data_IF_557967507004
#
_entry.id   IF_557967507004
#
_cell.length_a   1.000
_cell.length_b   1.000
_cell.length_c   1.000
_cell.angle_alpha   90.00
_cell.angle_beta   90.00
_cell.angle_gamma   90.00
#
_symmetry.space_group_name_H-M   'P 1'
#
loop_
_entity.id
_entity.type
_entity.pdbx_description
1 polymer ?
#
# COMPACT_ATOMS: atom_id res chain seq x y z
N UNK A 1 -5.57 -13.80 38.11
CA UNK A 1 -6.15 -12.58 39.26
C UNK A 1 -5.84 -11.43 38.83
N UNK A 2 -6.42 -10.44 39.89
CA UNK A 2 -6.49 -8.61 38.70
C UNK A 2 -5.95 -8.78 39.78
N UNK A 3 -4.62 -7.26 39.74
CA UNK A 3 -3.77 -6.53 40.84
C UNK A 3 -4.68 -5.04 40.90
N UNK A 4 -4.80 -4.87 42.25
CA UNK A 4 -5.39 -4.01 42.98
C UNK A 4 -4.52 -3.21 43.90
N UNK A 5 -4.37 -1.71 43.29
CA UNK A 5 -4.00 -0.90 44.41
C UNK A 5 -5.39 0.05 45.13
N UNK A 6 -5.23 -0.51 46.48
CA UNK A 6 -6.08 -0.07 47.28
C UNK A 6 -5.58 1.42 48.57
N UNK A 7 -6.21 2.18 48.88
CA UNK A 7 -6.23 2.89 50.61
C UNK A 7 -7.63 2.48 51.37
N UNK A 8 -7.06 1.98 52.39
CA UNK A 8 -8.12 1.66 53.58
C UNK A 8 -7.41 2.02 54.65
N UNK A 9 -8.53 2.61 55.50
CA UNK A 9 -8.47 3.08 56.92
C UNK A 9 -8.69 2.38 58.08
N UNK A 10 -7.68 1.81 59.05
CA UNK A 10 -7.63 1.69 60.34
C UNK A 10 -8.51 1.79 61.17
N UNK A 11 -8.62 1.03 62.36
CA UNK A 11 -9.62 1.39 63.54
C UNK A 11 -9.10 2.64 64.13
N UNK A 12 -7.38 3.01 64.12
CA UNK A 12 -7.18 4.01 64.60
C UNK A 12 -7.31 5.42 63.38
N UNK A 13 -8.38 5.62 62.39
CA UNK A 13 -8.45 6.29 61.48
C UNK A 13 -6.72 6.76 60.41
N UNK A 14 -5.98 6.11 60.99
CA UNK A 14 -4.60 5.85 59.90
C UNK A 14 -4.85 5.26 58.70
N UNK A 15 -4.75 6.09 57.49
CA UNK A 15 -4.75 5.44 55.75
C UNK A 15 -3.63 5.11 55.74
N UNK A 16 -3.46 3.31 55.07
CA UNK A 16 -2.77 2.28 54.68
C UNK A 16 -2.82 2.22 52.94
N UNK A 17 -2.05 2.07 52.48
CA UNK A 17 -2.37 2.26 51.08
C UNK A 17 -1.42 1.00 49.93
N UNK A 18 -1.59 -0.24 50.20
CA UNK A 18 -1.03 -1.31 49.31
C UNK A 18 -1.32 -1.88 48.43
N UNK A 19 -1.00 -2.84 47.65
CA UNK A 19 -1.63 -3.56 46.36
C UNK A 19 -1.37 -4.99 46.64
N UNK A 20 -2.55 -5.42 46.93
CA UNK A 20 -3.54 -7.14 46.44
C UNK A 20 -4.01 -7.76 45.06
N UNK A 21 -3.93 -8.70 45.07
CA UNK A 21 -4.60 -9.59 44.05
C UNK A 21 -5.93 -9.87 44.65
N UNK A 22 -7.03 -10.13 43.70
CA UNK A 22 -8.26 -10.21 44.14
C UNK A 22 -9.19 -10.94 42.59
N UNK A 23 -10.51 -11.42 42.54
CA UNK A 23 -10.88 -11.43 41.50
C UNK A 23 -12.00 -10.58 41.30
N UNK A 24 -12.39 -9.68 42.18
CA UNK A 24 -13.50 -8.54 41.69
C UNK A 24 -12.99 -7.23 42.87
N UNK A 25 -13.07 -5.97 42.46
CA UNK A 25 -13.26 -4.74 43.69
C UNK A 25 -13.97 -5.04 44.29
N UNK A 26 -15.14 -5.72 44.37
CA UNK A 26 -16.26 -6.19 46.02
C UNK A 26 -15.70 -7.06 46.44
N UNK A 27 -15.12 -8.46 45.72
CA UNK A 27 -14.20 -9.48 46.50
C UNK A 27 -12.89 -8.74 47.45
N UNK A 28 -12.20 -7.53 46.92
CA UNK A 28 -11.15 -7.33 47.56
C UNK A 28 -11.82 -6.33 48.81
N UNK A 29 -12.64 -5.59 48.40
CA UNK A 29 -13.53 -4.45 49.61
C UNK A 29 -14.18 -5.15 50.26
N UNK A 30 -14.46 -6.54 50.29
CA UNK A 30 -14.91 -7.50 51.24
C UNK A 30 -13.81 -8.26 52.15
N UNK A 31 -13.03 -8.74 51.79
CA UNK A 31 -11.89 -8.87 52.51
C UNK A 31 -11.12 -8.01 53.14
N UNK A 32 -11.00 -6.60 52.64
CA UNK A 32 -10.30 -5.62 53.67
C UNK A 32 -11.05 -5.62 54.60
N UNK A 33 -12.44 -5.42 54.52
CA UNK A 33 -13.43 -5.03 56.09
C UNK A 33 -13.05 -6.27 56.74
N UNK A 34 -13.60 -7.62 56.18
CA UNK A 34 -12.91 -8.89 57.35
C UNK A 34 -11.55 -8.30 58.17
N UNK A 35 -10.83 -7.69 57.45
CA UNK A 35 -9.71 -7.58 58.14
C UNK A 35 -9.69 -6.25 58.90
N UNK A 36 -10.64 -5.55 59.25
CA UNK A 36 -10.91 -5.00 59.70
C UNK A 36 -10.80 -3.02 59.45
N UNK A 37 -10.28 -2.92 58.18
CA UNK A 37 -9.57 -2.02 57.29
C UNK A 37 -10.77 -1.73 56.69
N UNK A 38 -11.51 -0.55 56.35
CA UNK A 38 -12.41 0.61 56.01
C UNK A 38 -11.60 0.70 54.90
N UNK A 39 -12.11 0.06 53.55
CA UNK A 39 -11.26 0.78 51.86
C UNK A 39 -11.98 2.20 51.44
N UNK A 40 -11.07 2.96 51.31
CA UNK A 40 -11.42 4.28 50.94
C UNK A 40 -11.81 4.64 49.60
N UNK A 41 -10.48 3.67 48.39
CA UNK A 41 -10.13 3.49 47.45
C UNK A 41 -9.68 2.26 47.14
N UNK A 42 -10.42 1.31 45.70
CA UNK A 42 -9.83 0.36 45.13
C UNK A 42 -9.73 0.69 43.83
N UNK A 43 -8.53 1.11 43.36
CA UNK A 43 -8.25 1.34 42.32
C UNK A 43 -7.60 -0.01 41.34
N UNK A 44 -8.17 -0.96 40.35
CA UNK A 44 -7.47 -1.68 39.41
C UNK A 44 -6.15 -1.23 38.93
N UNK A 45 -4.99 -1.87 39.00
CA UNK A 45 -3.80 -1.12 38.87
C UNK A 45 -4.16 -1.50 37.53
N UNK A 46 -3.80 -0.48 36.49
CA UNK A 46 -4.10 -1.00 35.04
C UNK A 46 -2.85 -1.40 34.42
N UNK A 47 -2.94 -2.69 34.14
CA UNK A 47 -1.73 -3.42 33.27
C UNK A 47 -1.03 -2.54 32.60
N UNK A 48 0.54 -2.68 32.55
CA UNK A 48 1.39 -2.44 30.91
C UNK A 48 0.88 -3.04 29.44
N UNK A 49 -0.14 -3.80 29.88
CA UNK A 49 -0.82 -4.92 28.58
C UNK A 49 -2.11 -3.98 28.27
N UNK A 50 -2.79 -3.02 28.44
CA UNK A 50 -3.56 -1.97 27.60
C UNK A 50 -2.82 -0.90 26.97
N UNK A 51 -1.33 -1.00 27.03
CA UNK A 51 -0.56 0.09 26.04
C UNK A 51 -0.61 -0.38 24.81
N UNK A 52 -0.12 -1.95 25.17
CA UNK A 52 -0.61 -2.68 23.57
C UNK A 52 -1.48 -2.99 22.92
N UNK A 53 -2.41 -2.83 23.23
CA UNK A 53 -3.82 -2.86 22.50
C UNK A 53 -3.72 -1.46 21.99
N UNK A 54 -3.58 -0.29 21.78
CA UNK A 54 -3.34 1.10 21.31
C UNK A 54 -2.45 0.77 20.07
N UNK A 55 -0.89 -0.29 19.95
CA UNK A 55 0.08 -0.13 19.16
C UNK A 55 -0.79 -1.30 18.00
N UNK A 56 -1.55 -1.89 17.86
CA UNK A 56 -2.52 -2.59 17.44
C UNK A 56 -2.62 -1.75 15.58
N UNK A 57 -2.81 -0.65 14.98
CA UNK A 57 -2.64 -0.08 14.08
C UNK A 57 -1.37 0.06 13.40
N UNK A 58 -0.35 -0.24 14.16
CA UNK A 58 1.27 -1.04 13.38
C UNK A 58 1.41 -2.49 13.40
N UNK A 59 0.69 -2.82 12.91
CA UNK A 59 0.61 -4.08 12.49
C UNK A 59 1.16 -4.58 11.14
N UNK A 60 2.14 -3.49 10.71
CA UNK A 60 2.26 -3.82 9.43
C UNK A 60 4.04 -3.23 9.00
N UNK A 61 4.32 -4.34 7.80
CA UNK A 61 5.98 -4.53 8.02
C UNK A 61 6.10 -4.29 6.45
N UNK A 62 7.15 -3.01 5.89
CA UNK A 62 6.95 -2.57 4.46
C UNK A 62 8.21 -3.41 3.80
N UNK A 63 8.21 -3.70 2.75
CA UNK A 63 8.93 -4.57 2.06
C UNK A 63 10.73 -3.37 2.59
N UNK A 64 11.33 -2.22 2.65
CA UNK A 64 12.30 -2.09 2.88
C UNK A 64 12.73 -2.67 4.17
N UNK A 65 12.05 -2.67 5.17
CA UNK A 65 12.13 -3.43 6.14
C UNK A 65 12.32 -5.02 6.50
N UNK A 66 11.99 -5.41 5.24
CA UNK A 66 12.31 -6.77 5.19
C UNK A 66 13.55 -7.31 4.27
N UNK A 67 13.57 -6.11 3.44
CA UNK A 67 15.21 -5.98 2.69
C UNK A 67 15.91 -5.64 3.55
N UNK A 68 15.60 -4.84 4.83
CA UNK A 68 16.97 -4.93 5.88
C UNK A 68 16.90 -5.82 6.60
N UNK A 69 15.91 -6.69 6.90
CA UNK A 69 16.20 -7.88 7.55
C UNK A 69 17.43 -8.82 6.65
N UNK A 70 16.58 -9.37 5.40
CA UNK A 70 17.72 -10.49 4.89
C UNK A 70 18.59 -10.07 4.68
N UNK A 71 19.32 -8.30 4.27
CA UNK A 71 20.32 -8.25 4.28
C UNK A 71 21.20 -8.42 5.42
N UNK A 72 20.92 -7.81 6.71
CA UNK A 72 21.57 -7.04 7.32
C UNK A 72 21.74 -9.12 8.42
N UNK A 73 20.59 -10.02 8.02
CA UNK A 73 20.66 -11.22 7.93
C UNK A 73 22.04 -12.00 7.34
N UNK A 74 21.84 -11.74 6.50
CA UNK A 74 22.76 -12.63 5.20
C UNK A 74 24.51 -11.79 5.82
N UNK A 75 24.30 -10.25 5.93
CA UNK A 75 25.90 -10.38 6.03
C UNK A 75 26.46 -10.79 7.61
N UNK A 76 25.32 -10.64 7.94
CA UNK A 76 25.99 -11.66 9.92
C UNK A 76 25.87 -12.76 10.23
N UNK A 77 25.51 -13.70 8.85
CA UNK A 77 25.92 -14.99 9.07
C UNK A 77 27.47 -15.17 8.19
N UNK A 78 27.37 -14.09 7.28
CA UNK A 78 28.94 -14.72 6.38
C UNK A 78 29.66 -14.28 7.16
N UNK A 79 29.66 -12.90 8.15
CA UNK A 79 30.27 -13.08 9.14
C UNK A 79 30.68 -14.00 10.38
N UNK A 80 30.34 -15.12 9.77
CA UNK A 80 30.42 -16.87 11.05
C UNK A 80 29.64 -16.75 12.13
N UNK A 81 28.58 -15.64 12.31
CA UNK A 81 27.55 -15.92 13.27
C UNK A 81 26.72 -16.85 13.04
N UNK A 82 26.77 -18.08 14.34
CA UNK A 82 25.21 -18.53 14.42
C UNK A 82 24.28 -17.92 14.22
N UNK A 83 23.00 -18.84 13.53
CA UNK A 83 21.89 -18.36 13.08
C UNK A 83 20.92 -17.65 13.95
N UNK A 84 20.78 -18.18 15.18
CA UNK A 84 20.41 -17.95 16.51
C UNK A 84 20.91 -16.40 16.93
N UNK A 85 22.06 -16.81 16.85
CA UNK A 85 22.97 -15.29 17.59
C UNK A 85 22.59 -13.77 16.41
N UNK A 86 22.90 -14.67 14.95
CA UNK A 86 22.39 -13.23 13.78
C UNK A 86 21.19 -13.03 14.56
N UNK A 87 20.19 -13.70 14.32
CA UNK A 87 18.68 -12.96 15.13
C UNK A 87 18.76 -12.18 15.97
N UNK A 88 18.96 -12.00 16.91
CA UNK A 88 19.46 -11.58 18.09
C UNK A 88 20.12 -10.09 17.62
N UNK A 89 21.19 -10.35 17.08
CA UNK A 89 21.95 -8.77 16.45
C UNK A 89 20.95 -7.66 15.64
N UNK A 90 20.44 -8.52 14.56
CA UNK A 90 19.38 -8.28 13.73
C UNK A 90 18.18 -7.72 14.43
N UNK A 91 17.41 -8.34 15.21
CA UNK A 91 16.16 -7.75 15.86
C UNK A 91 16.62 -6.51 16.36
N UNK A 92 17.70 -6.09 17.25
CA UNK A 92 18.13 -4.84 17.89
C UNK A 92 18.82 -3.71 16.92
N UNK A 93 18.06 -3.95 15.49
CA UNK A 93 18.38 -3.26 14.73
C UNK A 93 17.59 -2.48 13.91
N UNK A 94 16.22 -3.62 13.90
CA UNK A 94 15.20 -3.19 13.54
C UNK A 94 14.41 -2.03 14.11
N UNK A 95 13.72 -0.76 13.25
CA UNK A 95 12.96 0.44 13.91
C UNK A 95 11.85 -0.15 14.17
N UNK A 96 11.43 -1.12 13.63
CA UNK A 96 9.55 -1.48 14.11
C UNK A 96 9.64 -2.32 15.24
N UNK A 97 8.95 -1.92 16.26
CA UNK A 97 8.18 -2.44 17.36
C UNK A 97 7.80 -3.59 16.84
N UNK A 98 7.41 -3.51 16.29
CA UNK A 98 6.37 -5.44 15.91
C UNK A 98 7.30 -5.57 15.18
N UNK A 99 7.66 -5.46 14.11
CA UNK A 99 8.31 -6.30 13.78
C UNK A 99 9.83 -6.86 14.40
N UNK A 100 10.09 -6.02 14.80
CA UNK A 100 10.93 -6.36 16.15
C UNK A 100 10.73 -7.49 16.88
N UNK A 101 9.68 -7.41 17.46
CA UNK A 101 8.80 -8.63 18.48
C UNK A 101 8.83 -9.75 17.74
N UNK A 102 8.51 -9.66 16.25
CA UNK A 102 8.41 -11.12 15.63
C UNK A 102 9.67 -11.82 15.38
N UNK A 103 10.85 -10.88 14.82
CA UNK A 103 12.19 -11.44 15.03
C UNK A 103 12.48 -11.74 16.38
N UNK A 104 12.08 -11.42 17.27
CA UNK A 104 12.34 -12.06 18.41
C UNK A 104 12.08 -13.16 18.60
N UNK A 105 10.96 -13.27 18.51
CA UNK A 105 10.32 -14.88 18.75
C UNK A 105 10.45 -15.65 17.60
N UNK A 106 10.82 -15.40 16.31
CA UNK A 106 11.61 -16.27 15.94
C UNK A 106 12.73 -16.67 16.14
N UNK A 107 13.45 -15.71 16.47
CA UNK A 107 14.90 -16.30 17.30
C UNK A 107 15.06 -17.16 18.50
N UNK A 108 13.49 -17.02 19.47
CA UNK A 108 13.50 -17.72 20.37
C UNK A 108 13.38 -19.27 20.00
N UNK A 109 12.63 -19.29 18.68
CA UNK A 109 11.78 -20.54 18.32
C UNK A 109 13.26 -21.63 17.54
N UNK A 110 14.13 -20.63 17.10
CA UNK A 110 15.49 -21.43 16.53
C UNK A 110 16.76 -21.69 17.68
N UNK A 111 16.37 -20.76 19.07
CA UNK A 111 17.23 -21.36 20.22
C UNK A 111 16.42 -22.65 20.56
N UNK A 112 15.45 -22.81 20.50
CA UNK A 112 14.48 -24.09 20.86
C UNK A 112 14.60 -24.82 19.96
N UNK A 113 15.50 -24.95 18.76
CA UNK A 113 15.69 -25.98 17.66
C UNK A 113 14.49 -26.43 16.95
N UNK A 114 13.52 -25.37 16.69
CA UNK A 114 12.93 -25.25 15.53
C UNK A 114 13.74 -24.65 14.06
N UNK A 115 13.80 -24.93 13.13
CA UNK A 115 14.21 -24.45 11.88
C UNK A 115 13.99 -22.81 11.41
N UNK A 116 15.18 -22.09 10.89
CA UNK A 116 14.89 -20.90 10.92
C UNK A 116 13.27 -20.54 9.87
N UNK A 117 13.56 -21.78 8.72
CA UNK A 117 12.36 -21.24 7.63
C UNK A 117 11.03 -21.91 8.40
N UNK A 118 10.81 -22.94 9.00
CA UNK A 118 9.88 -23.21 9.91
C UNK A 118 9.53 -22.25 10.94
N UNK A 119 10.02 -21.68 11.52
CA UNK A 119 9.77 -19.99 11.95
C UNK A 119 8.87 -19.34 11.47
N UNK A 120 9.85 -18.79 10.12
CA UNK A 120 9.16 -17.73 9.20
C UNK A 120 7.99 -18.35 8.85
N UNK A 121 7.82 -19.71 8.65
CA UNK A 121 6.54 -19.82 8.14
C UNK A 121 4.92 -19.66 9.27
N UNK A 122 5.35 -19.67 10.79
CA UNK A 122 4.44 -19.18 11.54
C UNK A 122 4.18 -17.78 11.00
N UNK A 123 4.76 -17.09 10.06
CA UNK A 123 4.31 -15.34 9.87
C UNK A 123 4.09 -15.51 8.34
N UNK A 124 2.80 -15.63 7.67
CA UNK A 124 2.87 -15.49 6.33
C UNK A 124 2.46 -14.41 5.71
N UNK A 125 2.44 -13.30 6.53
CA UNK A 125 1.44 -12.17 6.36
C UNK A 125 2.68 -11.05 5.94
N UNK A 126 3.69 -11.78 6.28
CA UNK A 126 5.68 -10.82 6.62
C UNK A 126 6.41 -11.56 5.76
N UNK A 127 6.39 -13.17 5.79
CA UNK A 127 7.37 -13.27 5.16
C UNK A 127 6.80 -14.44 3.84
N UNK A 128 6.65 -14.56 2.52
CA UNK A 128 6.37 -15.07 1.34
C UNK A 128 6.65 -16.43 1.10
N UNK A 129 6.36 -17.40 0.73
CA UNK A 129 6.32 -18.51 0.33
C UNK A 129 7.92 -18.83 -0.70
N UNK A 130 8.16 -17.86 -0.68
CA UNK A 130 9.45 -17.49 -1.51
C UNK A 130 10.41 -17.63 -0.86
N UNK A 131 9.98 -16.79 0.61
CA UNK A 131 11.18 -16.30 1.54
C UNK A 131 11.49 -17.16 2.50
N UNK A 132 10.38 -17.89 3.00
CA UNK A 132 10.55 -19.13 3.20
C UNK A 132 11.05 -20.63 2.67
N UNK A 133 10.83 -20.74 1.26
CA UNK A 133 11.20 -22.16 0.78
C UNK A 133 12.92 -21.59 0.37
N UNK A 134 13.09 -20.28 0.16
CA UNK A 134 14.51 -19.94 -0.17
C UNK A 134 15.44 -20.20 0.86
N UNK A 135 15.24 -19.75 2.21
CA UNK A 135 16.10 -20.12 3.21
C UNK A 135 15.33 -21.74 3.79
N UNK A 136 14.59 -22.14 3.21
CA UNK A 136 14.82 -23.76 3.77
C UNK A 136 15.74 -24.43 2.76
N UNK A 137 15.82 -24.16 1.46
CA UNK A 137 17.13 -24.34 0.63
C UNK A 137 18.43 -24.10 1.22
N UNK A 138 18.60 -22.68 1.52
CA UNK A 138 20.35 -22.32 2.37
C UNK A 138 20.22 -23.02 3.96
N UNK A 139 18.73 -23.20 4.30
CA UNK A 139 19.15 -24.23 5.72
C UNK A 139 20.05 -25.51 5.31
N UNK A 140 19.55 -26.31 4.33
CA UNK A 140 19.36 -27.69 3.74
C UNK A 140 20.87 -27.57 3.20
N UNK A 141 21.37 -26.73 2.67
CA UNK A 141 22.49 -27.03 1.77
C UNK A 141 23.58 -26.24 2.35
N UNK A 142 23.45 -25.63 3.60
CA UNK A 142 24.36 -24.79 4.19
C UNK A 142 24.63 -23.45 3.68
N UNK A 143 24.29 -22.97 2.59
CA UNK A 143 24.20 -21.77 2.27
C UNK A 143 23.91 -20.59 1.72
N UNK A 144 23.02 -20.24 3.53
CA UNK A 144 22.10 -19.83 4.12
C UNK A 144 22.31 -18.29 4.19
N UNK A 145 23.58 -17.71 3.68
CA UNK A 145 24.29 -16.58 3.68
C UNK A 145 23.74 -15.90 2.09
N UNK A 146 24.25 -16.66 1.47
CA UNK A 146 23.73 -16.46 -0.27
C UNK A 146 22.86 -16.73 -0.73
N UNK A 147 21.58 -17.73 0.31
CA UNK A 147 20.42 -17.56 0.17
C UNK A 147 19.77 -16.27 0.02
N UNK A 148 20.00 -15.61 1.29
CA UNK A 148 19.53 -14.43 1.79
C UNK A 148 20.31 -13.23 0.92
N UNK A 149 21.21 -13.37 0.70
CA UNK A 149 22.14 -12.52 -0.41
C UNK A 149 20.69 -12.27 -1.23
N UNK A 150 20.59 -13.44 -1.76
CA UNK A 150 19.94 -13.17 -3.15
C UNK A 150 18.32 -13.17 -2.96
N UNK A 151 17.36 -13.23 -1.73
CA UNK A 151 16.65 -12.56 -0.98
C UNK A 151 16.56 -11.04 -0.74
N UNK A 152 17.27 -10.95 -0.43
CA UNK A 152 17.69 -8.97 -0.18
C UNK A 152 17.69 -8.80 -1.53
N UNK A 153 18.57 -9.27 -2.70
CA UNK A 153 18.35 -8.74 -4.01
C UNK A 153 16.62 -8.75 -4.85
N UNK A 154 16.67 -10.15 -4.96
CA UNK A 154 14.95 -9.72 -4.99
C UNK A 154 14.02 -8.96 -4.32
N UNK A 155 13.68 -8.72 -2.97
CA UNK A 155 12.95 -8.25 -2.58
C UNK A 155 13.32 -6.15 -2.64
N UNK A 156 14.89 -6.03 -3.14
CA UNK A 156 15.09 -5.08 -3.34
C UNK A 156 14.88 -4.54 -5.10
N UNK A 157 14.61 -5.44 -5.94
CA UNK A 157 14.19 -5.35 -7.55
C UNK A 157 12.34 -4.78 -7.24
N UNK A 158 11.97 -5.67 -6.35
CA UNK A 158 10.12 -5.28 -5.95
C UNK A 158 10.36 -4.00 -5.27
N UNK A 159 10.91 -3.90 -4.22
CA UNK A 159 11.13 -2.34 -4.05
C UNK A 159 11.17 -1.19 -4.49
N UNK A 160 12.13 -1.03 -5.80
CA UNK A 160 12.77 -0.11 -6.49
C UNK A 160 11.48 0.02 -7.46
N UNK A 161 10.76 -1.39 -7.99
CA UNK A 161 9.73 -1.33 -8.85
C UNK A 161 8.59 -0.29 -8.37
N UNK A 162 8.26 -0.69 -7.05
CA UNK A 162 7.35 0.24 -6.28
C UNK A 162 7.72 1.22 -6.27
N UNK A 163 8.74 1.78 -5.73
CA UNK A 163 9.26 3.27 -5.43
C UNK A 163 9.38 3.92 -6.86
N UNK A 164 9.88 3.63 -7.63
CA UNK A 164 10.16 4.38 -9.42
C UNK A 164 8.46 4.68 -9.22
N UNK A 165 7.64 3.60 -9.79
CA UNK A 165 6.13 3.46 -9.72
C UNK A 165 5.74 4.81 -9.09
N UNK A 166 5.87 4.96 -7.93
CA UNK A 166 5.08 5.70 -6.81
C UNK A 166 5.61 7.34 -7.03
N UNK A 167 7.03 7.30 -7.69
CA UNK A 167 8.02 8.62 -7.42
C UNK A 167 7.44 9.18 -8.87
N UNK A 168 7.44 8.13 -10.11
CA UNK A 168 6.74 8.58 -11.18
C UNK A 168 5.52 9.84 -11.29
N UNK A 169 4.46 9.10 -10.48
CA UNK A 169 2.74 9.24 -10.62
C UNK A 169 3.00 10.80 -9.68
N UNK A 170 4.06 11.19 -8.73
CA UNK A 170 3.87 12.14 -7.63
C UNK A 170 3.52 13.61 -8.17
N UNK A 171 4.61 13.27 -9.16
CA UNK A 171 4.94 14.42 -9.94
C UNK A 171 2.60 15.43 -10.69
N UNK A 172 2.34 13.76 -11.27
CA UNK A 172 0.93 14.56 -11.74
C UNK A 172 0.30 15.08 -10.59
N UNK A 173 -0.07 14.15 -9.68
CA UNK A 173 -0.63 14.79 -8.67
C UNK A 173 -0.52 15.51 -7.32
N UNK A 174 0.50 15.96 -7.99
CA UNK A 174 0.50 17.16 -6.97
C UNK A 174 0.13 18.59 -7.88
N UNK A 175 0.56 18.45 -9.32
CA UNK A 175 -0.47 19.37 -10.08
C UNK A 175 -1.49 19.54 -10.27
N UNK A 176 -2.09 18.33 -10.34
CA UNK A 176 -3.58 18.26 -10.26
C UNK A 176 -4.26 18.93 -8.96
N UNK A 177 -3.48 18.34 -7.70
CA UNK A 177 -4.00 18.75 -6.47
C UNK A 177 -3.81 19.53 -6.65
N UNK A 178 -2.66 21.23 -6.81
CA UNK A 178 -2.62 22.12 -6.81
C UNK A 178 -3.68 23.45 -7.50
N UNK A 179 -4.14 22.10 -8.86
CA UNK A 179 -4.91 22.97 -9.87
C UNK A 179 -6.80 22.88 -9.23
N UNK A 180 -7.21 21.87 -8.17
CA UNK A 180 -8.06 21.71 -7.94
C UNK A 180 -8.31 22.81 -6.55
N UNK A 181 -7.34 22.74 -6.27
CA UNK A 181 -7.44 23.74 -4.94
C UNK A 181 -7.30 25.61 -5.55
N UNK A 182 -6.21 25.58 -6.79
CA UNK A 182 -6.83 27.09 -7.41
C UNK A 182 -7.82 27.25 -8.11
N UNK A 183 -8.18 26.47 -8.69
CA UNK A 183 -9.83 26.57 -9.41
C UNK A 183 -10.62 26.61 -8.17
N UNK A 184 -11.10 25.65 -7.16
CA UNK A 184 -11.59 25.99 -5.75
C UNK A 184 -11.55 27.34 -5.15
N UNK A 185 -10.92 27.87 -5.07
CA UNK A 185 -10.45 29.59 -4.31
C UNK A 185 -11.12 30.17 -5.59
N UNK A 186 -10.37 30.10 -6.95
CA UNK A 186 -11.13 30.75 -7.82
C UNK A 186 -12.54 30.91 -8.27
N UNK A 187 -13.41 29.91 -7.89
CA UNK A 187 -14.56 30.01 -7.62
C UNK A 187 -15.43 30.15 -6.77
N UNK A 188 -14.72 29.73 -5.63
CA UNK A 188 -15.75 30.97 -4.19
C UNK A 188 -15.28 32.09 -3.94
N UNK A 189 -13.93 32.71 -4.17
CA UNK A 189 -13.49 34.09 -3.62
C UNK A 189 -13.24 35.09 -4.89
N UNK A 190 -13.11 34.20 -5.84
CA UNK A 190 -12.13 35.38 -7.14
C UNK A 190 -13.30 35.82 -8.00
N UNK A 191 -13.48 34.90 -8.37
CA UNK A 191 -14.95 34.91 -9.43
C UNK A 191 -16.49 35.94 -8.93
N UNK A 192 -16.80 35.36 -7.58
CA UNK A 192 -17.72 36.16 -7.18
C UNK A 192 -18.00 37.43 -6.93
N UNK A 193 -16.66 38.27 -6.48
CA UNK A 193 -16.18 39.48 -6.96
C UNK A 193 -16.37 39.85 -8.02
N UNK A 194 -15.49 39.04 -9.19
CA UNK A 194 -15.61 39.67 -10.45
C UNK A 194 -16.93 39.39 -10.88
N UNK A 195 -18.08 38.77 -10.46
CA UNK A 195 -19.18 38.82 -10.90
C UNK A 195 -20.46 39.95 -10.32
N UNK A 196 -20.27 40.17 -9.52
CA UNK A 196 -20.40 41.20 -8.49
C UNK A 196 -20.53 42.26 -9.01
N UNK A 197 -19.65 42.74 -10.26
CA UNK A 197 -19.27 44.10 -10.28
C UNK A 197 -20.29 44.17 -11.72
N UNK A 198 -20.68 42.79 -12.49
CA UNK A 198 -21.47 42.56 -13.43
C UNK A 198 -22.75 42.84 -13.33
N UNK A 199 -22.97 42.66 -11.93
CA UNK A 199 -24.60 42.81 -11.59
C UNK A 199 -25.26 44.49 -11.46
N UNK A 200 -24.18 45.29 -12.06
CA UNK A 200 -24.69 47.06 -11.87
C UNK A 200 -25.00 47.66 -12.92
N UNK A 201 -24.46 46.07 -14.14
CA UNK A 201 -24.77 46.74 -15.76
C UNK A 201 -25.85 45.98 -15.92
N UNK A 202 -27.09 46.89 -16.45
CA UNK A 202 -28.76 46.86 -16.72
C UNK A 202 -28.77 45.78 -18.00
N UNK A 203 -27.72 45.26 -18.19
CA UNK A 203 -27.55 44.58 -19.74
C UNK A 203 -27.98 43.07 -20.01
N UNK A 204 -27.93 42.64 -20.97
CA UNK A 204 -28.42 41.41 -21.41
C UNK A 204 -26.70 40.51 -21.22
N UNK A 205 -26.44 39.88 -20.36
CA UNK A 205 -25.09 39.02 -20.12
C UNK A 205 -24.74 37.77 -21.27
N UNK A 206 -24.20 37.77 -22.31
CA UNK A 206 -23.82 36.36 -23.15
C UNK A 206 -24.29 35.33 -22.65
N UNK A 207 -24.57 34.16 -23.16
CA UNK A 207 -24.69 32.74 -21.99
C UNK A 207 -23.67 32.01 -21.98
N UNK A 208 -22.59 32.37 -22.00
CA UNK A 208 -21.22 31.70 -21.09
C UNK A 208 -21.04 32.32 -20.24
N UNK A 209 -21.26 33.74 -19.95
CA UNK A 209 -21.05 34.59 -18.68
C UNK A 209 -22.05 34.27 -17.55
N UNK A 210 -23.30 33.89 -18.65
CA UNK A 210 -24.52 33.20 -17.63
C UNK A 210 -24.42 31.88 -16.86
N UNK A 211 -23.80 31.07 -17.88
CA UNK A 211 -23.27 30.36 -17.00
C UNK A 211 -22.00 29.71 -16.48
N UNK A 212 -21.26 30.75 -16.29
CA UNK A 212 -20.22 31.17 -15.10
C UNK A 212 -20.70 31.48 -13.75
N UNK A 213 -21.64 32.38 -14.10
CA UNK A 213 -22.30 32.74 -12.88
C UNK A 213 -22.90 32.24 -12.07
N UNK A 214 -23.82 31.13 -12.78
CA UNK A 214 -24.72 30.57 -12.31
C UNK A 214 -23.60 29.15 -11.39
N UNK A 215 -22.36 29.00 -12.06
CA UNK A 215 -22.00 27.98 -11.07
C UNK A 215 -20.80 28.38 -10.15
N UNK A 216 -20.36 29.89 -10.69
CA UNK A 216 -20.31 30.81 -9.18
C UNK A 216 -20.90 31.17 -7.78
N UNK A 217 -22.21 31.15 -8.13
CA UNK A 217 -23.37 31.32 -7.34
C UNK A 217 -23.40 29.73 -6.59
N UNK A 218 -23.59 28.71 -7.21
CA UNK A 218 -23.74 27.80 -6.10
C UNK A 218 -22.18 27.41 -5.69
N UNK A 219 -21.23 27.66 -6.14
CA UNK A 219 -19.75 27.36 -5.38
C UNK A 219 -19.55 28.39 -4.06
N UNK A 220 -20.75 29.72 -4.39
CA UNK A 220 -20.10 30.52 -3.23
C UNK A 220 -21.38 30.66 -1.84
N UNK A 221 -22.78 30.81 -2.81
CA UNK A 221 -23.90 30.43 -1.70
C UNK A 221 -23.99 29.23 -0.94
N UNK A 222 -23.13 27.93 -1.28
CA UNK A 222 -23.14 26.86 -0.94
C UNK A 222 -21.69 26.22 -0.82
N UNK A 223 -21.23 27.20 -0.50
CA UNK A 223 -19.51 26.93 -0.11
C UNK A 223 -19.39 25.81 1.52
N UNK A 224 -19.90 26.02 2.17
CA UNK A 224 -20.07 25.14 3.24
C UNK A 224 -20.55 23.42 2.36
N UNK A 225 -21.53 23.82 1.78
CA UNK A 225 -22.10 22.21 1.60
C UNK A 225 -21.33 21.95 0.03
N UNK A 226 -21.29 22.47 -0.67
CA UNK A 226 -20.61 22.11 -1.80
C UNK A 226 -18.77 21.31 -1.19
N UNK A 227 -18.10 22.06 0.12
CA UNK A 227 -16.84 21.63 0.85
C UNK A 227 -17.26 20.31 1.31
N UNK A 228 -18.56 20.38 1.85
CA UNK A 228 -18.87 18.88 2.56
C UNK A 228 -19.26 17.85 1.60
N UNK A 229 -19.95 18.23 0.89
CA UNK A 229 -20.05 17.21 -0.52
C UNK A 229 -18.81 16.58 -0.98
N UNK A 230 -18.08 17.50 -1.47
CA UNK A 230 -16.72 17.27 -1.74
C UNK A 230 -15.75 16.68 -0.73
N UNK A 231 -16.12 16.59 0.60
CA UNK A 231 -15.43 16.04 1.42
C UNK A 231 -16.37 14.43 1.39
N UNK A 232 -17.35 14.30 1.20
CA UNK A 232 -18.15 12.85 1.55
C UNK A 232 -17.91 12.38 0.39
N UNK A 233 -17.76 12.84 -1.34
CA UNK A 233 -17.55 12.26 -2.38
C UNK A 233 -16.07 11.94 -2.44
N UNK A 234 -15.46 12.18 -2.12
CA UNK A 234 -13.96 12.00 -2.11
C UNK A 234 -13.81 11.05 -0.93
N UNK A 235 -14.22 11.00 0.57
CA UNK A 235 -14.37 10.28 1.59
C UNK A 235 -15.14 8.82 0.71
N UNK A 236 -16.16 9.13 0.03
CA UNK A 236 -17.10 7.83 -0.27
C UNK A 236 -16.08 6.97 -1.36
N UNK A 237 -15.46 7.74 -2.14
CA UNK A 237 -14.83 7.21 -3.15
C UNK A 237 -13.41 6.49 -2.46
N UNK A 238 -13.00 7.12 -1.65
CA UNK A 238 -11.90 6.27 -0.77
C UNK A 238 -12.02 5.40 -0.17
N UNK A 239 -13.51 5.22 0.83
CA UNK A 239 -14.16 3.86 1.12
C UNK A 239 -14.38 2.98 0.11
N UNK A 240 -15.00 3.39 -0.57
CA UNK A 240 -15.88 2.47 -2.04
C UNK A 240 -14.44 1.82 -2.39
N UNK A 241 -13.26 2.27 -2.79
CA UNK A 241 -12.14 1.86 -3.30
C UNK A 241 -11.42 0.63 -2.87
N UNK A 242 -11.87 0.95 -1.43
CA UNK A 242 -11.50 -0.53 -0.72
C UNK A 242 -12.21 -1.60 -0.57
N UNK A 243 -13.34 -1.12 -1.28
CA UNK A 243 -14.20 -2.59 -1.39
C UNK A 243 -13.84 -3.17 -2.41
N UNK A 244 -14.80 -5.10 -2.79
CA UNK A 244 -14.08 -5.67 -3.83
C UNK A 244 -14.13 -5.25 -4.99
N UNK A 245 -15.81 -4.44 -5.24
CA UNK A 245 -16.59 -3.99 -6.57
C UNK A 245 -15.84 -2.87 -6.76
N UNK A 246 -15.11 -2.07 -6.05
CA UNK A 246 -14.59 -0.70 -6.38
C UNK A 246 -12.74 -0.99 -6.67
N UNK A 247 -12.67 -1.90 -5.83
CA UNK A 247 -10.77 -2.39 -6.61
C UNK A 247 -10.95 -3.06 -8.18
N UNK A 248 -12.57 -3.93 -8.35
CA UNK A 248 -12.33 -4.24 -9.68
C UNK A 248 -12.39 -3.04 -10.59
N UNK A 249 -13.20 -2.11 -10.55
CA UNK A 249 -13.78 -1.30 -11.68
C UNK A 249 -12.62 -0.13 -11.79
N UNK A 250 -12.09 -0.08 -10.98
CA UNK A 250 -10.67 0.63 -10.29
C UNK A 250 -9.58 0.21 -11.53
N UNK A 251 -9.41 -1.33 -11.31
CA UNK A 251 -8.51 -2.24 -12.05
C UNK A 251 -8.82 -2.36 -13.36
N UNK A 252 -10.31 -2.39 -13.82
CA UNK A 252 -10.66 -2.26 -14.91
C UNK A 252 -9.88 -1.19 -15.80
N UNK A 253 -10.50 0.37 -15.72
CA UNK A 253 -10.55 1.62 -15.74
C UNK A 253 -9.20 1.85 -15.85
N UNK A 254 -7.83 1.65 -14.97
CA UNK A 254 -6.94 1.86 -15.42
C UNK A 254 -6.00 0.96 -16.06
N UNK A 255 -6.68 -0.10 -16.86
CA UNK A 255 -6.34 -1.08 -17.93
C UNK A 255 -6.88 -0.68 -18.84
N UNK A 256 -7.66 0.27 -18.79
CA UNK A 256 -8.48 1.09 -20.45
C UNK A 256 -8.29 2.60 -20.60
N UNK A 257 -7.71 3.50 -19.50
CA UNK A 257 -7.07 4.68 -19.92
C UNK A 257 -5.97 4.21 -20.70
N UNK A 258 -5.92 4.92 -21.70
CA UNK A 258 -4.72 4.81 -23.06
C UNK A 258 -3.65 4.91 -22.66
N UNK A 259 -3.11 6.42 -21.98
CA UNK A 259 -2.11 6.97 -20.42
C UNK A 259 -1.60 6.02 -19.79
N UNK A 260 -2.40 5.71 -19.09
CA UNK A 260 -1.86 4.59 -17.90
C UNK A 260 -1.83 3.05 -18.41
N UNK A 261 -2.58 2.66 -19.58
CA UNK A 261 -2.63 1.22 -19.99
C UNK A 261 -1.60 0.60 -20.28
N UNK A 262 -0.52 1.03 -21.31
CA UNK A 262 0.99 0.85 -21.35
C UNK A 262 1.92 0.42 -19.99
N UNK A 263 1.72 1.54 -19.26
CA UNK A 263 2.42 1.41 -18.04
C UNK A 263 2.32 -0.01 -17.08
N UNK A 264 0.58 -0.10 -16.51
CA UNK A 264 -0.12 -0.51 -15.62
C UNK A 264 0.04 -2.22 -16.59
N UNK A 265 0.26 -2.46 -17.57
CA UNK A 265 0.49 -3.91 -18.26
C UNK A 265 1.99 -4.03 -18.07
N UNK A 266 2.58 -3.44 -18.45
CA UNK A 266 4.28 -3.24 -18.17
C UNK A 266 4.72 -3.89 -16.31
N UNK A 267 4.04 -2.58 -15.61
CA UNK A 267 3.92 -3.22 -13.81
C UNK A 267 3.94 -4.57 -13.69
N UNK A 268 2.73 -4.69 -14.48
CA UNK A 268 1.93 -6.19 -13.75
C UNK A 268 3.05 -7.56 -14.43
N UNK A 269 3.08 -6.92 -15.89
CA UNK A 269 4.24 -8.19 -16.53
C UNK A 269 5.90 -8.08 -15.55
N UNK A 270 6.33 -7.07 -15.16
CA UNK A 270 7.54 -7.05 -14.42
C UNK A 270 7.60 -8.15 -13.50
N UNK A 271 6.32 -7.67 -12.32
CA UNK A 271 5.78 -8.26 -10.98
C UNK A 271 5.77 -9.98 -11.26
N UNK A 272 5.26 -10.33 -12.29
CA UNK A 272 4.52 -11.52 -13.03
C UNK A 272 6.04 -12.22 -12.96
N UNK A 273 6.75 -12.10 -13.90
CA UNK A 273 8.20 -12.59 -14.33
C UNK A 273 9.14 -12.43 -13.12
N UNK A 274 9.63 -11.46 -12.41
CA UNK A 274 9.75 -11.55 -11.09
C UNK A 274 9.48 -12.52 -10.41
N UNK A 275 8.64 -12.37 -9.69
CA UNK A 275 8.06 -13.66 -8.45
C UNK A 275 7.75 -15.05 -9.62
N UNK A 276 7.31 -15.50 -10.68
CA UNK A 276 7.83 -16.39 -10.86
C UNK A 276 9.04 -16.65 -11.36
N UNK A 277 10.16 -15.97 -12.53
CA UNK A 277 11.34 -17.06 -12.45
C UNK A 277 11.93 -16.84 -10.83
N UNK A 278 11.77 -15.99 -9.50
CA UNK A 278 12.33 -16.24 -8.32
C UNK A 278 12.00 -17.62 -8.01
N UNK A 279 10.02 -17.82 -8.05
CA UNK A 279 9.81 -19.03 -7.67
C UNK A 279 10.29 -20.33 -7.91
N UNK A 280 9.96 -20.28 -9.73
CA UNK A 280 10.99 -21.45 -10.63
C UNK A 280 12.49 -21.85 -10.19
N UNK A 281 13.30 -20.98 -9.95
CA UNK A 281 14.66 -20.75 -9.59
C UNK A 281 14.64 -21.51 -8.05
N UNK A 282 13.70 -21.11 -7.34
CA UNK A 282 13.62 -22.11 -5.76
C UNK A 282 13.33 -23.52 -6.01
N UNK A 283 13.08 -24.21 -6.88
CA UNK A 283 12.70 -25.48 -7.43
C UNK A 283 11.33 -25.42 -7.50
N UNK A 284 10.23 -24.73 -7.56
CA UNK A 284 8.97 -24.96 -7.12
C UNK A 284 8.38 -25.16 -8.31
N UNK A 285 7.60 -26.37 -7.99
CA UNK A 285 7.00 -26.68 -9.66
C UNK A 285 6.02 -25.57 -9.69
N UNK A 286 5.72 -25.39 -11.23
CA UNK A 286 5.09 -24.26 -12.06
C UNK A 286 3.94 -24.27 -11.93
N UNK A 287 2.57 -25.09 -11.14
CA UNK A 287 1.27 -25.54 -10.79
C UNK A 287 1.23 -24.53 -9.54
N UNK A 288 2.47 -24.90 -8.76
CA UNK A 288 2.47 -23.56 -7.41
C UNK A 288 3.01 -22.69 -7.75
N UNK A 289 3.71 -22.35 -8.04
CA UNK A 289 4.32 -21.45 -8.40
C UNK A 289 3.53 -20.12 -9.19
N UNK A 290 2.80 -20.50 -10.26
CA UNK A 290 1.60 -19.69 -10.85
C UNK A 290 0.58 -19.40 -9.54
N UNK A 291 0.08 -20.35 -9.17
CA UNK A 291 -0.83 -20.27 -7.80
C UNK A 291 -0.51 -18.80 -7.08
N UNK A 292 0.87 -19.00 -6.20
CA UNK A 292 1.48 -18.18 -5.84
C UNK A 292 1.97 -16.71 -6.21
N UNK A 293 2.36 -16.85 -6.98
CA UNK A 293 2.42 -15.77 -7.97
C UNK A 293 1.01 -14.82 -8.15
N UNK A 294 -0.23 -15.55 -8.76
CA UNK A 294 -1.66 -15.11 -9.32
C UNK A 294 -1.62 -14.46 -7.57
N UNK A 295 -1.57 -15.16 -6.68
CA UNK A 295 -2.08 -14.47 -5.22
C UNK A 295 -1.60 -13.30 -5.16
N UNK A 296 -0.06 -13.12 -5.19
CA UNK A 296 0.70 -12.27 -4.91
C UNK A 296 0.34 -10.77 -5.81
N UNK A 297 -0.26 -10.59 -7.01
CA UNK A 297 -0.45 -9.44 -8.33
C UNK A 297 -1.29 -9.00 -7.56
N UNK A 298 -1.21 -7.53 -7.73
CA UNK A 298 -1.94 -6.75 -6.85
C UNK A 298 -3.20 -6.36 -8.43
N UNK A 299 -2.94 -6.38 -9.05
CA UNK A 299 -4.28 -6.60 -10.19
C UNK A 299 -4.94 -7.65 -10.21
N UNK A 300 -6.27 -7.62 -9.65
CA UNK A 300 -7.63 -9.01 -9.75
C UNK A 300 -7.28 -9.99 -11.17
N UNK A 301 -7.20 -8.71 -12.11
CA UNK A 301 -7.67 -9.53 -13.70
C UNK A 301 -6.13 -10.36 -13.87
N UNK A 302 -5.15 -10.08 -13.79
CA UNK A 302 -4.09 -10.78 -13.50
C UNK A 302 -3.64 -12.09 -12.16
N UNK A 303 -4.30 -11.77 -11.02
CA UNK A 303 -4.59 -12.55 -10.09
C UNK A 303 -5.18 -13.68 -10.73
N UNK A 304 -6.70 -13.76 -10.92
CA UNK A 304 -7.63 -14.26 -11.76
C UNK A 304 -6.89 -14.94 -13.01
N UNK A 305 -6.51 -14.60 -14.25
CA UNK A 305 -5.99 -15.21 -14.72
C UNK A 305 -4.71 -16.41 -14.78
N UNK A 306 -3.50 -15.91 -13.83
CA UNK A 306 -2.86 -16.71 -12.99
C UNK A 306 -3.36 -18.08 -12.56
N UNK A 307 -4.33 -17.84 -11.68
CA UNK A 307 -5.19 -19.12 -10.86
C UNK A 307 -5.62 -19.71 -12.19
N UNK A 308 -6.48 -19.01 -12.86
CA UNK A 308 -7.16 -20.06 -14.13
C UNK A 308 -6.10 -20.67 -15.09
N UNK A 309 -4.76 -20.35 -15.33
CA UNK A 309 -3.89 -20.99 -15.92
C UNK A 309 -3.30 -21.85 -14.53
N UNK A 310 -2.70 -21.56 -13.52
CA UNK A 310 -2.83 -22.90 -12.53
C UNK A 310 -3.86 -24.16 -12.54
N UNK A 311 -5.05 -24.07 -12.70
CA UNK A 311 -6.03 -25.27 -12.68
C UNK A 311 -5.57 -26.02 -13.97
N UNK A 312 -5.53 -24.85 -14.84
CA UNK A 312 -5.20 -25.28 -16.32
C UNK A 312 -4.02 -25.84 -16.37
N UNK A 313 -2.76 -25.89 -15.85
CA UNK A 313 -1.86 -26.64 -16.31
C UNK A 313 -1.86 -27.62 -15.25
N UNK A 314 -2.42 -27.90 -14.05
CA UNK A 314 -2.69 -29.03 -13.31
C UNK A 314 -3.46 -30.32 -13.86
N UNK A 315 -4.19 -30.30 -14.98
CA UNK A 315 -4.73 -30.82 -15.55
C UNK A 315 -4.23 -31.08 -16.97
N UNK A 316 -2.94 -30.85 -17.18
CA UNK A 316 -1.99 -30.83 -18.62
C UNK A 316 -2.59 -29.94 -19.65
N UNK A 317 -2.78 -29.03 -19.79
CA UNK A 317 -2.57 -27.49 -20.48
C UNK A 317 -1.63 -27.13 -20.57
N UNK A 318 -1.15 -26.99 -21.79
CA UNK A 318 0.56 -26.04 -21.56
C UNK A 318 0.27 -24.62 -21.13
N UNK A 319 1.21 -24.31 -20.74
CA UNK A 319 1.35 -23.16 -20.25
C UNK A 319 1.01 -21.52 -21.18
N UNK A 320 1.83 -21.75 -21.98
CA UNK A 320 1.22 -20.91 -22.99
C UNK A 320 0.06 -20.77 -23.81
N UNK A 321 -0.41 -21.96 -23.64
CA UNK A 321 -1.91 -22.00 -24.34
C UNK A 321 -2.71 -21.27 -23.58
N UNK A 322 -2.58 -21.51 -21.96
CA UNK A 322 -3.46 -21.17 -20.77
C UNK A 322 -3.60 -19.56 -20.79
N UNK A 323 -2.41 -19.32 -20.94
CA UNK A 323 -1.43 -17.74 -21.06
C UNK A 323 -2.61 -16.89 -22.35
N UNK A 324 -2.23 -17.69 -22.94
CA UNK A 324 -3.05 -17.18 -24.87
C UNK A 324 -4.15 -16.61 -24.88
N UNK A 325 -4.78 -17.00 -23.49
CA UNK A 325 -6.54 -16.90 -23.56
C UNK A 325 -6.43 -15.48 -23.40
N UNK A 326 -5.91 -14.42 -22.83
CA UNK A 326 -5.36 -13.60 -22.35
C UNK A 326 -5.08 -12.55 -22.94
N UNK A 327 -5.24 -12.48 -24.00
CA UNK A 327 -4.35 -11.66 -25.01
C UNK A 327 -3.69 -9.85 -24.59
N UNK A 328 -5.04 -9.68 -23.83
CA UNK A 328 -5.08 -7.94 -23.31
C UNK A 328 -4.07 -8.03 -22.01
N UNK A 329 -3.65 -9.17 -21.00
CA UNK A 329 -2.86 -9.10 -20.63
C UNK A 329 -1.58 -9.37 -20.61
N UNK A 330 -1.22 -10.49 -21.06
CA UNK A 330 -0.23 -10.98 -21.71
C UNK A 330 0.13 -10.31 -22.69
N UNK A 331 1.50 -9.96 -23.07
CA UNK A 331 1.78 -9.83 -24.37
C UNK A 331 2.39 -11.13 -25.27
N UNK A 332 2.91 -10.75 -26.61
CA UNK A 332 3.04 -11.98 -27.33
C UNK A 332 4.22 -12.21 -26.95
N UNK A 333 5.39 -11.01 -26.81
CA UNK A 333 6.86 -11.29 -26.01
C UNK A 333 6.82 -11.89 -25.27
N UNK A 334 6.04 -11.80 -23.72
CA UNK A 334 6.38 -12.70 -22.63
C UNK A 334 5.40 -14.16 -23.12
N UNK A 335 4.19 -14.34 -23.93
CA UNK A 335 4.09 -15.46 -24.35
C UNK A 335 5.46 -16.30 -25.06
N UNK A 336 5.47 -15.50 -26.32
CA UNK A 336 6.70 -16.49 -26.75
C UNK A 336 8.05 -16.81 -26.02
N UNK A 337 8.46 -16.35 -24.77
CA UNK A 337 9.52 -15.98 -24.08
C UNK A 337 9.44 -17.12 -23.33
N UNK A 338 7.99 -17.49 -22.95
CA UNK A 338 7.50 -19.00 -21.95
C UNK A 338 7.59 -20.10 -22.89
N UNK A 339 7.49 -20.07 -24.16
CA UNK A 339 7.28 -21.16 -24.89
C UNK A 339 8.66 -21.39 -25.46
N UNK A 340 9.73 -20.32 -25.58
CA UNK A 340 11.14 -21.01 -25.78
C UNK A 340 12.20 -21.21 -24.32
N UNK A 341 11.87 -20.45 -23.36
CA UNK A 341 11.85 -21.37 -21.94
C UNK A 341 11.13 -22.53 -21.40
N UNK A 342 9.98 -22.96 -21.69
CA UNK A 342 9.77 -24.20 -21.55
C UNK A 342 10.67 -25.32 -22.82
N UNK A 343 10.38 -25.26 -24.02
CA UNK A 343 10.85 -26.02 -24.77
C UNK A 343 12.84 -25.86 -24.62
N UNK A 344 13.48 -25.40 -24.18
CA UNK A 344 14.80 -25.23 -23.50
C UNK A 344 14.60 -25.64 -22.55
N UNK A 345 13.83 -25.96 -21.38
CA UNK A 345 14.16 -26.16 -20.34
C UNK A 345 14.91 -25.18 -19.12
N UNK A 346 15.03 -23.67 -19.14
CA UNK A 346 16.00 -22.64 -18.97
C UNK A 346 14.82 -21.70 -18.69
N UNK A 347 13.33 -21.83 -18.18
CA UNK A 347 12.32 -21.13 -17.95
C UNK A 347 12.65 -19.65 -16.71
N UNK A 348 13.03 -20.43 -15.86
CA UNK A 348 13.89 -19.62 -14.87
C UNK A 348 14.84 -18.21 -15.27
N UNK A 349 15.72 -18.85 -16.20
CA UNK A 349 16.54 -17.65 -16.85
C UNK A 349 15.51 -16.96 -17.58
N UNK A 350 15.25 -17.60 -18.55
CA UNK A 350 14.34 -16.41 -19.56
C UNK A 350 13.54 -15.42 -19.13
N UNK A 351 13.07 -16.09 -17.97
CA UNK A 351 11.58 -14.90 -17.20
C UNK A 351 12.59 -13.96 -16.96
N UNK A 352 13.97 -14.09 -16.12
CA UNK A 352 14.90 -13.44 -15.75
C UNK A 352 15.15 -11.98 -16.41
N UNK A 353 15.35 -12.76 -17.68
CA UNK A 353 16.00 -12.05 -18.79
C UNK A 353 14.66 -10.97 -19.02
N UNK A 354 13.40 -11.56 -19.17
CA UNK A 354 12.07 -10.68 -20.04
C UNK A 354 12.01 -9.86 -18.43
N UNK A 355 12.32 -10.04 -16.88
CA UNK A 355 11.53 -9.24 -15.47
C UNK A 355 12.88 -7.64 -15.90
N UNK A 356 13.89 -7.96 -16.26
CA UNK A 356 14.84 -7.04 -16.78
C UNK A 356 14.91 -5.96 -17.70
N UNK A 357 14.02 -7.24 -19.11
CA UNK A 357 13.65 -5.72 -20.41
C UNK A 357 12.56 -5.01 -19.64
N UNK A 358 11.40 -6.01 -19.10
CA UNK A 358 10.21 -4.54 -18.54
C UNK A 358 10.37 -4.01 -17.46
N UNK A 359 11.30 -4.06 -16.66
CA UNK A 359 11.91 -3.36 -15.80
C UNK A 359 12.41 -1.74 -15.81
N UNK A 360 13.77 -2.46 -17.28
CA UNK A 360 14.21 -0.89 -18.01
C UNK A 360 13.39 -0.06 -19.01
N UNK A 361 12.04 -1.07 -19.29
CA UNK A 361 10.52 -0.08 -20.22
C UNK A 361 9.67 0.61 -19.32
N UNK A 362 9.82 0.15 -18.23
CA UNK A 362 8.60 1.13 -17.35
C UNK A 362 9.48 2.17 -16.90
N UNK A 363 10.55 2.48 -16.94
CA UNK A 363 11.85 3.76 -16.34
C UNK A 363 11.38 4.74 -17.95
N UNK A 364 11.52 4.26 -18.53
CA UNK A 364 11.35 4.88 -20.13
C UNK A 364 9.85 5.82 -20.50
N UNK A 365 9.00 4.80 -20.00
CA UNK A 365 7.63 4.78 -20.00
C UNK A 365 7.12 5.64 -19.46
N UNK A 366 7.56 5.63 -17.79
CA UNK A 366 7.36 6.61 -16.90
C UNK A 366 7.88 7.66 -17.02
N UNK A 367 8.89 8.07 -17.96
CA UNK A 367 9.61 9.31 -18.62
C UNK A 367 8.56 9.76 -19.30
N UNK A 368 8.22 9.14 -20.16
CA UNK A 368 7.23 9.80 -21.65
C UNK A 368 5.84 9.63 -20.72
N UNK A 369 5.92 9.67 -20.13
CA UNK A 369 4.47 9.57 -19.08
C UNK A 369 4.29 10.92 -19.02
N UNK A 370 5.46 11.14 -18.11
CA UNK A 370 5.49 12.42 -17.52
C UNK A 370 5.50 13.60 -18.49
N UNK A 371 6.32 13.66 -19.62
CA UNK A 371 6.18 14.52 -20.64
C UNK A 371 4.92 14.84 -21.85
N UNK A 372 3.76 13.67 -21.37
CA UNK A 372 2.55 13.86 -22.66
C UNK A 372 1.82 14.47 -21.43
N UNK A 373 2.13 14.08 -19.76
CA UNK A 373 0.97 14.69 -19.01
C UNK A 373 0.90 16.02 -18.85
N UNK A 374 2.35 16.80 -18.87
CA UNK A 374 2.75 18.08 -18.65
C UNK A 374 1.76 19.18 -19.94
N UNK A 375 1.93 19.08 -21.18
CA UNK A 375 1.10 19.25 -22.00
C UNK A 375 -0.19 19.47 -22.27
N UNK A 376 -0.97 18.30 -21.71
CA UNK A 376 -2.19 18.03 -21.36
C UNK A 376 -2.71 19.04 -20.06
N UNK A 377 -1.78 19.23 -19.03
CA UNK A 377 -2.07 20.26 -18.17
C UNK A 377 -2.84 21.66 -18.24
N UNK A 378 -0.80 22.24 -19.42
CA UNK A 378 -1.11 23.10 -19.57
C UNK A 378 -2.06 23.38 -20.89
N UNK A 379 -2.73 22.73 -21.49
CA UNK A 379 -4.00 22.39 -22.79
C UNK A 379 -4.95 22.75 -22.20
N UNK A 380 -5.34 22.04 -20.70
CA UNK A 380 -6.98 22.20 -19.79
C UNK A 380 -6.50 23.52 -19.06
N UNK A 381 -5.35 23.94 -18.61
CA UNK A 381 -5.28 25.01 -17.94
C UNK A 381 -5.35 25.87 -18.69
N UNK A 382 -4.93 26.44 -19.99
CA UNK A 382 -5.49 27.60 -21.28
C UNK A 382 -6.43 27.08 -21.57
N UNK A 383 -7.07 26.33 -21.54
CA UNK A 383 -8.59 25.99 -21.96
C UNK A 383 -9.80 26.72 -20.90
N UNK A 384 -9.52 26.19 -19.74
CA UNK A 384 -10.12 26.91 -18.55
C UNK A 384 -9.84 28.41 -18.40
N UNK A 385 -8.50 28.47 -18.48
CA UNK A 385 -8.30 30.47 -18.40
C UNK A 385 -8.88 31.21 -19.58
N UNK A 386 -8.65 30.52 -20.93
CA UNK A 386 -9.50 30.87 -21.72
C UNK A 386 -11.00 30.86 -21.62
N UNK A 387 -11.98 29.92 -21.67
CA UNK A 387 -13.25 30.24 -21.28
C UNK A 387 -13.40 31.44 -20.24
N UNK A 388 -12.51 31.64 -18.97
CA UNK A 388 -12.70 32.40 -17.89
C UNK A 388 -13.06 33.66 -18.59
N UNK A 389 -11.60 33.64 -19.35
CA UNK A 389 -11.02 35.48 -19.87
C UNK A 389 -12.43 35.69 -21.14
N UNK A 390 -12.26 34.97 -21.62
CA UNK A 390 -13.94 35.02 -22.87
C UNK A 390 -15.16 35.55 -22.00
N UNK A 391 -15.63 34.91 -20.76
CA UNK A 391 -16.61 34.72 -20.15
C UNK A 391 -16.42 36.35 -19.52
N UNK A 392 -15.63 36.75 -18.64
CA UNK A 392 -15.18 37.84 -18.30
C UNK A 392 -15.61 39.45 -19.07
N UNK A 393 -14.29 39.42 -20.23
CA UNK A 393 -14.36 40.24 -20.86
C UNK A 393 -15.57 40.58 -22.35
N UNK A 394 -16.53 39.25 -22.89
CA UNK A 394 -17.33 39.36 -23.55
C UNK A 394 -18.33 40.24 -22.99
N UNK A 395 -18.60 40.63 -22.19
CA UNK A 395 -19.82 41.21 -21.11
C UNK A 395 -18.82 42.61 -21.40
N UNK A 396 -17.96 43.38 -20.75
CA UNK A 396 -16.97 44.44 -20.78
C UNK A 396 -17.50 44.85 -22.12
N UNK A 397 -17.63 44.11 -23.57
CA UNK A 397 -17.39 44.81 -24.99
C UNK A 397 -18.80 44.81 -25.06
N UNK A 398 -19.61 44.27 -24.56
CA UNK A 398 -21.57 44.22 -24.93
C UNK A 398 -21.95 45.41 -24.52
N UNK A 399 -20.96 45.68 -23.12
CA UNK A 399 -21.46 47.13 -22.61
C UNK A 399 -20.83 48.18 -23.01
N UNK A 400 -19.71 48.29 -23.64
CA UNK A 400 -19.14 49.51 -24.79
C UNK A 400 -19.43 49.66 -25.74
N UNK A 401 -20.10 48.62 -26.86
CA UNK A 401 -20.78 48.88 -27.57
C UNK A 401 -22.60 49.58 -27.94
N UNK A 402 -22.84 49.33 -26.57
CA UNK A 402 -24.27 49.90 -26.50
C UNK A 402 -24.17 51.66 -25.68
N UNK A 403 -23.30 52.02 -25.10
CA UNK A 403 -23.38 53.41 -24.38
C UNK A 403 -22.66 53.88 -25.65
#
# INVERSE_FOLDING_TARGET
>A
MAQFTYTAKNRDGQSVTNTAEAESREALGLRLRSQGLLPTLIEKKRTKRDFKSALSFFKHVSLLEKLTFAKNLAVTLKAGLPVSRALVVVTKQMSNPYFSSIIADISHNVEGGKTLSDSLADYPKIFSPIFVNMVKVGESSGELDDTLEYLAKQISRDYNLIRRTKGALTYPAVVVFALLVIGYLMFTFVLPKLTASFAEFDTELPVLTKAIIATVDVFSNYSIIVGIALFLLISGFLFWRRTPSGHLVLHRLILVVPVFKILVKKINLARFTIIFSGLLKSGMPIVEALSITGNTMGNVYYKQALLDAAEKVKIGVDLVAALDRYPHLFTPMVTQMLQVGEESGTMENVLAEVADFYEAEIDDTVKNLSSIIEPLLVMVIGAVVGVLALGLIMPIYNISQNI
#
